data_IF_285938969884
#
_entry.id   IF_285938969884
#
_cell.length_a   1.000
_cell.length_b   1.000
_cell.length_c   1.000
_cell.angle_alpha   90.00
_cell.angle_beta   90.00
_cell.angle_gamma   90.00
#
_symmetry.space_group_name_H-M   'P 1'
#
loop_
_entity.id
_entity.type
_entity.pdbx_description
1 polymer ?
#
# COMPACT_ATOMS: atom_id res chain seq x y z
N UNK A 1 -32.97 -9.04 -27.46
CA UNK A 1 -33.57 -8.77 -25.76
C UNK A 1 -32.51 -9.56 -24.75
N UNK A 2 -31.02 -9.14 -24.40
CA UNK A 2 -31.54 -8.44 -23.58
C UNK A 2 -31.53 -8.74 -22.25
N UNK A 3 -30.55 -9.39 -21.28
CA UNK A 3 -30.07 -8.96 -20.13
C UNK A 3 -28.97 -9.76 -19.29
N UNK A 4 -27.77 -8.77 -19.62
CA UNK A 4 -26.43 -9.18 -19.09
C UNK A 4 -26.68 -8.48 -17.32
N UNK A 5 -26.77 -9.62 -16.40
CA UNK A 5 -26.20 -8.88 -15.13
C UNK A 5 -24.74 -9.21 -14.76
N UNK A 6 -24.32 -7.52 -14.84
CA UNK A 6 -23.12 -7.72 -14.56
C UNK A 6 -23.14 -7.75 -12.93
N UNK A 7 -23.28 -8.60 -11.95
CA UNK A 7 -23.32 -8.28 -10.81
C UNK A 7 -21.86 -7.44 -10.44
N UNK A 8 -22.06 -5.90 -10.15
CA UNK A 8 -21.28 -5.31 -9.24
C UNK A 8 -20.95 -5.78 -8.07
N UNK A 9 -19.82 -7.27 -7.71
CA UNK A 9 -19.51 -7.12 -6.63
C UNK A 9 -19.53 -6.07 -5.48
N UNK A 10 -19.49 -5.30 -4.82
CA UNK A 10 -18.94 -4.90 -4.07
C UNK A 10 -17.76 -5.37 -3.44
N UNK A 11 -16.62 -5.57 -3.63
CA UNK A 11 -15.62 -5.98 -2.59
C UNK A 11 -15.81 -5.09 -1.61
N UNK A 12 -15.89 -5.97 -0.35
CA UNK A 12 -15.51 -5.65 0.73
C UNK A 12 -14.10 -5.77 1.32
N UNK A 13 -13.65 -4.58 1.17
CA UNK A 13 -12.37 -4.21 2.25
C UNK A 13 -12.47 -4.88 3.41
N UNK A 14 -11.48 -5.36 3.93
CA UNK A 14 -11.31 -5.39 5.71
C UNK A 14 -10.34 -4.49 5.92
N UNK A 15 -10.46 -3.57 6.97
CA UNK A 15 -9.69 -2.69 7.80
C UNK A 15 -9.54 -3.03 9.59
N UNK A 16 -8.51 -3.01 10.02
CA UNK A 16 -7.94 -3.16 11.23
C UNK A 16 -8.09 -1.77 12.08
N UNK A 17 -8.31 -1.66 13.23
CA UNK A 17 -8.36 -0.75 14.06
C UNK A 17 -8.15 -1.23 15.54
N UNK A 18 -7.30 -0.42 16.15
CA UNK A 18 -6.65 -0.19 17.66
C UNK A 18 -6.81 1.03 18.34
N UNK A 19 -7.34 0.81 19.54
CA UNK A 19 -7.89 1.14 20.70
C UNK A 19 -7.08 2.70 21.22
N UNK A 20 -7.54 4.01 20.84
CA UNK A 20 -6.16 5.10 20.78
C UNK A 20 -6.19 5.91 21.80
N UNK A 21 -7.41 5.69 22.41
CA UNK A 21 -7.48 6.28 24.11
C UNK A 21 -6.72 6.54 24.91
N UNK A 22 -6.01 6.85 25.52
CA UNK A 22 -4.98 7.35 26.43
C UNK A 22 -5.03 6.17 28.11
N UNK A 23 -5.80 5.73 28.12
CA UNK A 23 -6.67 4.80 29.04
C UNK A 23 -7.97 3.87 28.10
N UNK A 24 -7.18 2.98 27.39
CA UNK A 24 -8.12 1.80 26.45
C UNK A 24 -8.89 1.44 27.45
N UNK A 25 -9.50 1.04 28.51
CA UNK A 25 -9.83 0.39 29.75
C UNK A 25 -11.41 1.29 29.67
N UNK A 26 -11.19 2.51 29.86
CA UNK A 26 -11.93 3.70 30.14
C UNK A 26 -12.86 3.44 29.38
N UNK A 27 -14.33 3.60 30.39
CA UNK A 27 -15.62 3.63 29.93
C UNK A 27 -16.14 4.62 29.73
N UNK A 28 -15.72 5.96 30.31
CA UNK A 28 -16.11 6.81 30.57
C UNK A 28 -15.68 8.26 29.69
N UNK A 29 -14.39 8.07 28.59
CA UNK A 29 -14.37 8.46 27.38
C UNK A 29 -15.11 8.19 26.41
N UNK A 30 -14.68 8.67 25.13
CA UNK A 30 -15.60 8.62 23.59
C UNK A 30 -14.35 7.58 23.36
N UNK A 31 -15.13 6.64 22.25
CA UNK A 31 -13.69 5.62 21.98
C UNK A 31 -13.30 6.31 20.73
N UNK A 32 -11.88 6.20 20.81
CA UNK A 32 -11.20 6.61 19.85
C UNK A 32 -10.94 5.29 19.42
N UNK A 33 -10.91 5.10 17.62
CA UNK A 33 -10.11 4.43 16.91
C UNK A 33 -9.28 4.28 15.54
N UNK A 34 -7.99 4.39 15.77
CA UNK A 34 -6.73 4.17 14.84
C UNK A 34 -6.87 3.39 13.88
N UNK A 35 -6.53 3.40 12.56
CA UNK A 35 -6.40 2.38 11.56
C UNK A 35 -5.08 1.73 11.46
N UNK A 36 -4.97 0.61 11.41
CA UNK A 36 -3.52 0.08 11.38
C UNK A 36 -3.12 0.76 9.52
N UNK A 37 -1.73 0.33 9.47
CA UNK A 37 -1.51 0.64 8.04
C UNK A 37 -1.98 -0.37 6.86
N UNK A 38 -2.42 0.12 5.91
CA UNK A 38 -2.49 -1.11 4.94
C UNK A 38 -1.77 -2.47 5.41
N UNK A 39 -0.19 -2.43 5.10
CA UNK A 39 0.68 -3.43 5.45
C UNK A 39 0.47 -4.09 6.79
N UNK A 40 0.12 -3.34 7.74
CA UNK A 40 -0.12 -4.36 9.12
C UNK A 40 -1.30 -4.75 8.95
N UNK A 41 -2.37 -4.23 8.39
CA UNK A 41 -3.90 -4.82 8.15
C UNK A 41 -3.58 -5.89 7.81
N UNK A 42 -3.09 -6.48 6.35
CA UNK A 42 -2.73 -7.32 5.47
C UNK A 42 -2.21 -8.53 6.14
N UNK A 43 -1.12 -8.12 7.27
CA UNK A 43 0.04 -9.00 8.44
C UNK A 43 -1.34 -9.77 9.14
N UNK A 44 -2.49 -9.03 9.25
CA UNK A 44 -3.42 -9.10 10.43
C UNK A 44 -4.42 -10.12 10.03
N UNK A 45 -4.90 -9.56 9.14
CA UNK A 45 -5.66 -10.10 8.17
C UNK A 45 -5.73 -12.19 8.12
N UNK A 46 -4.48 -12.08 7.06
CA UNK A 46 -3.42 -12.75 6.74
C UNK A 46 -3.43 -14.02 8.08
N UNK A 47 -3.30 -13.77 9.14
CA UNK A 47 -3.38 -14.33 9.97
C UNK A 47 -4.94 -14.72 10.27
N UNK A 48 -5.62 -13.60 10.82
CA UNK A 48 -6.96 -14.38 10.95
C UNK A 48 -7.81 -15.22 10.52
N UNK A 49 -7.44 -15.27 8.84
CA UNK A 49 -7.93 -16.42 7.86
C UNK A 49 -7.02 -17.85 7.91
N UNK A 50 -5.55 -17.56 8.70
CA UNK A 50 -5.25 -18.91 8.51
C UNK A 50 -6.18 -19.64 9.72
N UNK A 51 -6.55 -21.04 9.31
CA UNK A 51 -7.06 -22.43 9.74
C UNK A 51 -6.38 -22.91 11.41
N UNK A 52 -5.61 -21.92 11.68
CA UNK A 52 -4.48 -22.28 13.03
C UNK A 52 -5.45 -22.00 14.10
N UNK A 53 -4.98 -22.81 15.56
CA UNK A 53 -5.57 -22.55 16.59
C UNK A 53 -5.00 -20.75 17.32
N UNK A 54 -3.74 -20.89 17.03
CA UNK A 54 -2.89 -19.79 17.48
C UNK A 54 -3.07 -18.63 16.47
N UNK A 55 -3.90 -17.99 17.41
CA UNK A 55 -4.16 -16.86 15.97
C UNK A 55 -3.03 -15.36 16.60
N UNK A 56 -2.13 -15.39 16.50
CA UNK A 56 -0.55 -14.51 16.87
C UNK A 56 -0.20 -14.18 15.36
N UNK A 57 -0.02 -12.52 15.45
CA UNK A 57 0.24 -11.65 14.62
C UNK A 57 1.79 -11.29 15.32
N UNK A 58 2.26 -11.06 14.11
CA UNK A 58 3.71 -10.34 14.57
C UNK A 58 3.98 -9.10 13.96
N UNK A 59 3.95 -8.17 14.45
CA UNK A 59 4.16 -6.61 14.09
C UNK A 59 5.51 -6.14 14.42
N UNK A 60 6.10 -5.01 14.06
CA UNK A 60 7.25 -4.95 14.52
C UNK A 60 7.50 -4.62 16.20
N UNK A 61 6.73 -3.47 16.51
CA UNK A 61 6.47 -3.03 17.65
C UNK A 61 5.77 -3.69 18.85
N UNK A 62 4.58 -4.57 18.10
CA UNK A 62 3.71 -4.95 18.98
C UNK A 62 3.33 -6.20 18.62
N UNK A 63 2.73 -7.57 19.04
CA UNK A 63 1.81 -8.48 18.82
C UNK A 63 0.68 -8.42 19.19
N UNK A 64 -0.36 -9.15 18.15
CA UNK A 64 -1.93 -9.28 18.33
C UNK A 64 -2.00 -10.38 18.47
N UNK A 65 -2.91 -10.85 19.86
CA UNK A 65 -3.47 -11.81 20.13
C UNK A 65 -5.12 -11.65 19.23
N UNK A 66 -5.37 -12.19 18.38
CA UNK A 66 -6.38 -12.16 17.95
C UNK A 66 -7.79 -12.97 18.30
N UNK A 67 -7.16 -14.00 18.93
CA UNK A 67 -8.25 -14.73 19.87
C UNK A 67 -8.91 -14.00 20.98
N UNK A 68 -8.32 -13.04 21.94
CA UNK A 68 -8.65 -11.56 22.79
C UNK A 68 -8.88 -11.10 22.16
N UNK A 69 -8.58 -10.62 21.10
CA UNK A 69 -9.01 -9.14 20.17
C UNK A 69 -7.60 -7.70 21.05
N UNK A 70 -6.70 -8.30 21.18
CA UNK A 70 -5.62 -7.42 22.11
C UNK A 70 -4.23 -7.17 21.18
N UNK A 71 -3.98 -5.71 21.13
CA UNK A 71 -2.46 -5.79 20.84
C UNK A 71 -1.97 -6.09 22.19
N UNK A 72 -0.43 -6.04 21.99
CA UNK A 72 0.36 -6.35 23.05
C UNK A 72 1.17 -5.53 22.78
N UNK A 73 1.94 -4.57 23.64
CA UNK A 73 3.70 -4.25 23.34
C UNK A 73 4.30 -4.72 24.05
N UNK A 74 5.76 -5.16 22.53
CA UNK A 74 6.78 -5.86 22.82
C UNK A 74 7.44 -5.35 23.79
N UNK A 75 7.91 -4.04 23.85
CA UNK A 75 8.89 -3.32 25.10
C UNK A 75 7.86 -3.81 26.08
N UNK A 76 6.43 -3.58 26.38
CA UNK A 76 5.91 -3.54 27.69
C UNK A 76 5.15 -4.12 27.80
N UNK A 77 4.61 -5.58 28.43
CA UNK A 77 3.56 -6.69 28.26
C UNK A 77 2.49 -5.85 28.78
N UNK A 78 2.63 -5.35 29.63
CA UNK A 78 1.23 -4.55 30.52
C UNK A 78 0.53 -3.36 29.36
N UNK A 79 1.08 -2.62 28.54
CA UNK A 79 0.93 -1.91 27.72
C UNK A 79 -0.26 -2.53 26.21
N UNK A 80 -1.27 -2.73 26.92
CA UNK A 80 -2.60 -3.42 25.95
C UNK A 80 -3.56 -2.64 25.02
N UNK A 81 -4.37 -2.90 24.39
CA UNK A 81 -4.77 -2.12 23.75
C UNK A 81 -6.01 -3.22 22.79
N UNK A 82 -7.42 -2.92 22.62
CA UNK A 82 -8.12 -3.39 22.24
C UNK A 82 -8.12 -3.13 20.50
N UNK A 83 -8.19 -4.43 19.83
CA UNK A 83 -8.88 -4.07 18.68
C UNK A 83 -9.86 -4.72 17.68
N UNK A 84 -9.99 -3.88 16.93
CA UNK A 84 -10.87 -4.60 15.71
C UNK A 84 -11.19 -4.63 14.49
N UNK A 85 -11.75 -5.81 13.66
CA UNK A 85 -12.00 -5.42 12.17
C UNK A 85 -13.07 -5.23 11.86
N UNK A 86 -13.36 -4.13 10.82
CA UNK A 86 -14.33 -3.70 10.37
C UNK A 86 -14.46 -4.04 8.62
N UNK A 87 -15.35 -4.60 8.54
CA UNK A 87 -15.56 -4.76 6.73
C UNK A 87 -16.42 -3.37 6.32
N UNK A 88 -15.66 -2.31 5.29
CA UNK A 88 -16.00 -1.41 4.41
C UNK A 88 -16.02 -1.65 3.14
N UNK A 89 -17.32 -0.89 2.86
CA UNK A 89 -17.45 -1.01 1.14
C UNK A 89 -16.23 -0.03 1.08
N UNK A 90 -15.86 -0.64 -0.95
CA UNK A 90 -14.82 -0.13 -1.47
C UNK A 90 -15.17 1.33 -1.84
N UNK A 91 -16.36 1.87 -1.82
CA UNK A 91 -17.27 2.47 -2.11
C UNK A 91 -17.02 3.93 -1.00
N UNK A 92 -16.15 3.98 0.12
CA UNK A 92 -15.54 4.82 0.65
C UNK A 92 -14.25 5.59 0.37
N UNK A 93 -14.76 6.13 -0.26
CA UNK A 93 -14.03 7.36 -1.35
C UNK A 93 -12.47 7.73 -0.51
N UNK A 94 -12.12 7.13 0.66
CA UNK A 94 -10.75 7.57 1.34
C UNK A 94 -9.70 7.57 1.70
N UNK A 95 -9.09 6.84 0.87
CA UNK A 95 -7.51 6.15 1.15
C UNK A 95 -6.32 6.41 0.05
N UNK A 96 -7.15 7.11 -0.36
CA UNK A 96 -6.04 8.01 -1.90
C UNK A 96 -4.87 8.46 -1.46
N UNK A 97 -3.85 7.94 -1.19
CA UNK A 97 -2.54 8.37 -0.49
C UNK A 97 -2.69 10.22 -1.42
N UNK A 98 -3.38 11.06 -0.93
CA UNK A 98 -2.96 12.43 -1.29
C UNK A 98 -1.46 13.02 -1.84
N UNK A 99 -0.67 12.51 -1.06
CA UNK A 99 0.77 12.98 -1.36
C UNK A 99 0.90 12.34 -2.59
N UNK A 100 0.44 11.32 -2.94
CA UNK A 100 0.39 10.80 -4.61
C UNK A 100 0.36 11.72 -5.78
N UNK A 101 -0.78 12.91 -5.69
CA UNK A 101 -1.66 13.77 -6.09
C UNK A 101 -1.00 14.74 -6.18
N UNK A 102 0.05 15.33 -6.02
CA UNK A 102 0.64 16.44 -6.06
C UNK A 102 0.75 16.80 -7.63
N UNK A 103 0.03 17.86 -7.39
CA UNK A 103 -0.14 18.49 -8.97
C UNK A 103 1.09 19.60 -9.54
N UNK A 104 2.02 18.67 -10.01
CA UNK A 104 3.02 19.08 -10.49
C UNK A 104 2.98 20.08 -11.84
N UNK A 105 2.69 21.62 -11.38
CA UNK A 105 2.70 22.55 -12.43
C UNK A 105 3.38 22.25 -13.52
N UNK A 106 2.85 22.20 -14.33
CA UNK A 106 3.17 21.77 -16.13
C UNK A 106 5.02 22.74 -16.08
N UNK A 107 5.56 21.76 -16.40
CA UNK A 107 6.83 22.62 -16.74
C UNK A 107 7.08 22.79 -17.70
N UNK A 108 6.55 24.12 -18.31
CA UNK A 108 5.83 24.60 -19.41
C UNK A 108 7.43 24.48 -20.70
N UNK A 109 8.89 23.83 -19.87
CA UNK A 109 9.88 23.33 -21.19
C UNK A 109 9.81 22.44 -21.35
N UNK A 110 9.91 22.66 -23.28
CA UNK A 110 9.92 21.63 -23.95
C UNK A 110 11.31 20.58 -23.50
N UNK A 111 11.35 19.41 -23.71
CA UNK A 111 12.75 18.63 -23.42
C UNK A 111 13.70 19.17 -24.10
N UNK A 112 13.61 19.80 -24.74
CA UNK A 112 14.47 20.53 -25.80
C UNK A 112 15.95 21.88 -25.12
N UNK A 113 14.96 22.60 -23.99
CA UNK A 113 15.61 23.19 -23.17
C UNK A 113 16.71 23.04 -21.90
N UNK A 114 17.74 22.52 -21.86
CA UNK A 114 18.74 22.62 -21.01
C UNK A 114 18.58 22.01 -19.94
N UNK A 115 18.22 20.66 -19.64
CA UNK A 115 18.62 20.04 -18.13
C UNK A 115 20.03 18.97 -18.49
N UNK A 116 21.10 20.26 -17.67
CA UNK A 116 22.21 19.90 -17.54
C UNK A 116 22.74 18.31 -17.20
N UNK A 117 23.67 18.12 -17.10
CA UNK A 117 23.87 16.72 -17.49
C UNK A 117 23.62 15.78 -15.34
N UNK A 118 23.37 17.03 -14.79
CA UNK A 118 23.15 16.76 -13.01
C UNK A 118 21.61 16.47 -12.87
N UNK A 119 20.91 16.37 -14.17
CA UNK A 119 19.33 16.49 -13.94
C UNK A 119 18.93 15.11 -13.62
N UNK A 120 20.28 13.83 -14.04
CA UNK A 120 20.17 12.11 -14.45
C UNK A 120 21.09 11.44 -13.70
N UNK A 121 21.45 11.94 -12.34
CA UNK A 121 22.21 10.94 -11.39
C UNK A 121 21.94 9.71 -11.91
N UNK A 122 20.52 9.47 -11.74
CA UNK A 122 19.95 7.98 -11.10
C UNK A 122 20.62 7.22 -13.12
N UNK A 123 20.43 7.69 -14.13
CA UNK A 123 20.56 7.46 -15.37
C UNK A 123 22.52 7.46 -15.89
N UNK A 124 23.06 8.21 -15.46
CA UNK A 124 23.99 8.33 -15.57
C UNK A 124 24.84 7.26 -14.74
N UNK A 125 24.17 7.03 -13.38
CA UNK A 125 24.58 5.60 -12.28
C UNK A 125 24.61 4.49 -13.51
N UNK A 126 22.99 4.41 -13.06
CA UNK A 126 22.93 2.86 -14.22
C UNK A 126 23.54 2.71 -15.26
N UNK A 127 24.29 3.94 -16.19
CA UNK A 127 24.72 3.68 -17.68
C UNK A 127 26.34 2.93 -16.99
N UNK A 128 26.63 3.58 -15.82
CA UNK A 128 28.44 3.29 -15.51
C UNK A 128 27.60 1.58 -15.33
N UNK A 129 27.09 0.81 -14.75
CA UNK A 129 26.96 -0.55 -14.47
C UNK A 129 26.85 -1.38 -15.58
N UNK A 130 26.43 -1.10 -17.11
CA UNK A 130 25.68 -1.49 -18.15
C UNK A 130 26.85 -1.44 -19.09
N UNK A 131 27.97 -0.90 -18.85
CA UNK A 131 29.06 -1.04 -20.34
C UNK A 131 28.29 -0.78 -21.40
N UNK A 132 26.93 -0.13 -21.92
CA UNK A 132 26.63 -0.19 -23.33
C UNK A 132 26.83 1.06 -23.51
N UNK A 133 26.75 0.98 -25.12
CA UNK A 133 26.53 2.46 -25.65
C UNK A 133 25.51 2.70 -25.78
N UNK A 134 25.09 4.10 -26.51
CA UNK A 134 24.48 4.81 -26.33
C UNK A 134 23.00 3.95 -27.77
N UNK A 135 23.21 3.66 -28.33
CA UNK A 135 22.53 2.79 -29.80
C UNK A 135 22.27 1.61 -28.98
N UNK A 136 22.90 0.92 -27.87
CA UNK A 136 22.41 -0.50 -27.27
C UNK A 136 21.14 -0.05 -26.40
N UNK A 137 20.96 1.00 -25.67
CA UNK A 137 20.48 1.15 -24.97
C UNK A 137 19.20 1.60 -25.46
N UNK A 138 19.35 2.66 -26.90
CA UNK A 138 18.15 2.81 -27.73
C UNK A 138 17.87 1.67 -27.83
N UNK A 139 18.59 1.22 -28.32
CA UNK A 139 17.86 -0.31 -29.19
C UNK A 139 17.15 -1.61 -28.18
N UNK A 140 17.83 -1.71 -27.10
CA UNK A 140 16.67 -2.14 -26.05
C UNK A 140 15.72 -1.79 -25.56
N UNK A 141 15.62 -0.13 -25.15
CA UNK A 141 14.79 0.57 -24.88
C UNK A 141 13.63 0.22 -25.80
N UNK A 142 13.48 0.23 -27.12
CA UNK A 142 12.75 0.15 -28.36
C UNK A 142 12.50 -1.13 -28.21
N UNK A 143 13.05 -2.52 -28.00
CA UNK A 143 12.78 -3.89 -27.48
C UNK A 143 11.89 -4.13 -26.83
N UNK A 144 12.27 -3.19 -25.39
CA UNK A 144 11.31 -3.50 -24.50
C UNK A 144 9.71 -2.95 -24.75
N UNK A 145 9.95 -1.71 -25.14
CA UNK A 145 8.69 -1.40 -25.62
C UNK A 145 7.98 -1.99 -26.71
N UNK A 146 8.33 -2.56 -27.55
CA UNK A 146 7.72 -3.72 -28.50
C UNK A 146 6.88 -5.08 -27.90
N UNK A 147 8.11 -5.63 -26.83
CA UNK A 147 7.64 -6.55 -26.05
C UNK A 147 6.44 -6.25 -25.57
N UNK A 148 5.87 -5.15 -24.44
CA UNK A 148 5.09 -4.69 -23.69
C UNK A 148 3.80 -4.45 -24.84
N UNK A 149 4.22 -3.96 -25.80
CA UNK A 149 2.84 -3.58 -26.52
C UNK A 149 2.54 -5.11 -27.60
N UNK A 150 3.33 -5.68 -27.87
CA UNK A 150 2.94 -7.21 -28.05
C UNK A 150 2.13 -7.88 -27.00
N UNK A 151 2.67 -8.02 -25.85
CA UNK A 151 2.04 -8.18 -24.38
C UNK A 151 0.65 -7.91 -24.26
N UNK A 152 0.24 -6.69 -24.28
CA UNK A 152 -0.72 -6.18 -24.27
C UNK A 152 -1.85 -6.04 -25.69
N UNK A 153 -1.35 -6.70 -26.81
CA UNK A 153 -2.20 -6.95 -27.81
C UNK A 153 -2.49 -5.83 -28.54
N UNK A 154 -1.52 -4.96 -28.63
CA UNK A 154 -1.25 -3.71 -29.26
C UNK A 154 -0.04 -4.16 -30.48
N UNK A 155 -0.42 -4.04 -31.84
CA UNK A 155 0.47 -4.14 -32.74
C UNK A 155 0.32 -2.40 -33.66
#
# INVERSE_FOLDING_TARGET
MVSQAIEGVDQLRTQWYWKSNSDPWSTNENEEWTKYSDIESAIIEEVFNRNNKTKLAELDNYSINLNDSIQISKLDPNKQRQIKRVLTSRNESQDLREERFFFTPALSKTFSDGWGKEAYTFLTEWRKDKELSDAEIVEQAANGIIIEGKQLGKH
#
